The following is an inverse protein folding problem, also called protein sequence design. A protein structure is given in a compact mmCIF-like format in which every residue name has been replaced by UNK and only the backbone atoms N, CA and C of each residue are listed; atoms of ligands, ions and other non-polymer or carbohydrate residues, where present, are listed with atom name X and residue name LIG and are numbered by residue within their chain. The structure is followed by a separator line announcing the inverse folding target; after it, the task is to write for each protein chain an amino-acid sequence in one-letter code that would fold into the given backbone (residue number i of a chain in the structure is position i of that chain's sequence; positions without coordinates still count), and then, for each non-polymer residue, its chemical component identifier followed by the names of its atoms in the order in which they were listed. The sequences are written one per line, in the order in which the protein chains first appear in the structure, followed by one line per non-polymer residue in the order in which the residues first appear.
data_IF_921554876657
#
_entry.id   IF_921554876657
#
_cell.length_a   1.000
_cell.length_b   1.000
_cell.length_c   1.000
_cell.angle_alpha   90.00
_cell.angle_beta   90.00
_cell.angle_gamma   90.00
#
_symmetry.space_group_name_H-M   'P 1'
#
loop_
_entity.id
_entity.type
_entity.pdbx_description
1 polymer ?
#
# COMPACT_ATOMS: atom_id res chain seq x y z
N UNK A 1 1.57 -20.30 -25.04
CA UNK A 1 1.42 -19.19 -24.39
C UNK A 1 3.31 -18.78 -23.73
N UNK A 2 3.21 -17.31 -23.91
CA UNK A 2 5.01 -17.19 -23.21
C UNK A 2 4.17 -17.03 -21.83
N UNK A 3 5.63 -17.58 -21.25
CA UNK A 3 5.54 -17.86 -19.55
C UNK A 3 5.80 -16.63 -19.38
N UNK A 4 4.75 -15.91 -18.23
CA UNK A 4 4.43 -14.85 -17.76
C UNK A 4 6.24 -14.35 -16.84
N UNK A 5 7.10 -13.14 -17.28
CA UNK A 5 8.10 -12.93 -16.86
C UNK A 5 8.29 -12.96 -15.44
N UNK A 6 8.75 -13.97 -14.52
CA UNK A 6 8.75 -13.79 -13.00
C UNK A 6 8.93 -12.62 -12.40
N UNK A 7 8.23 -12.42 -11.54
CA UNK A 7 8.75 -10.76 -11.16
C UNK A 7 9.12 -10.92 -9.93
N UNK A 8 10.07 -9.88 -9.43
CA UNK A 8 9.61 -9.46 -8.04
C UNK A 8 9.30 -8.68 -7.53
N UNK A 9 8.64 -9.49 -5.88
CA UNK A 9 7.21 -8.78 -5.71
C UNK A 9 8.12 -8.30 -4.15
N UNK A 10 7.78 -6.97 -3.35
CA UNK A 10 7.62 -6.84 -1.88
C UNK A 10 6.19 -6.63 -1.51
N UNK A 11 6.26 -7.23 -0.39
CA UNK A 11 4.68 -6.97 0.23
C UNK A 11 4.96 -6.28 2.12
N UNK A 12 4.76 -5.24 2.01
CA UNK A 12 5.13 -5.13 3.49
C UNK A 12 3.74 -5.19 4.64
N UNK A 13 3.71 -5.63 5.60
CA UNK A 13 2.57 -6.16 6.46
C UNK A 13 2.19 -7.54 5.42
N UNK A 14 2.93 -8.46 4.74
CA UNK A 14 2.72 -9.33 4.05
C UNK A 14 2.35 -10.83 4.62
N UNK A 15 2.46 -10.68 6.42
CA UNK A 15 1.94 -12.07 7.04
C UNK A 15 0.65 -12.08 7.57
N UNK A 16 0.09 -10.86 7.49
CA UNK A 16 -1.81 -10.80 7.80
C UNK A 16 -2.38 -10.35 6.77
N UNK A 17 -3.99 -10.67 7.25
CA UNK A 17 -4.97 -9.82 6.84
C UNK A 17 -4.53 -9.29 5.37
N UNK A 18 -4.94 -8.22 4.65
CA UNK A 18 -4.58 -7.92 2.66
C UNK A 18 -3.69 -8.16 2.63
N UNK A 19 -2.09 -8.10 3.04
CA UNK A 19 -0.53 -8.18 2.77
C UNK A 19 -0.40 -9.56 2.66
N UNK A 20 -1.22 -10.54 3.79
CA UNK A 20 -0.93 -12.44 3.28
C UNK A 20 -1.90 -12.66 1.74
N UNK A 21 -2.89 -12.10 1.47
CA UNK A 21 -3.71 -12.15 0.66
C UNK A 21 -2.90 -12.14 -0.70
N UNK A 22 -2.42 -10.54 -1.13
CA UNK A 22 -1.35 -10.32 -1.94
C UNK A 22 -0.58 -11.15 -2.26
N UNK A 23 0.21 -11.52 -0.81
CA UNK A 23 1.14 -12.28 -0.78
C UNK A 23 1.44 -13.38 -1.09
N UNK A 24 -0.16 -14.35 -1.10
CA UNK A 24 -0.57 -15.69 -1.63
C UNK A 24 -0.84 -15.38 -3.08
N UNK A 25 -1.31 -14.28 -3.31
CA UNK A 25 -1.78 -13.79 -4.74
C UNK A 25 -0.60 -13.92 -6.22
N UNK A 26 0.29 -13.06 -5.38
CA UNK A 26 1.55 -13.33 -6.05
C UNK A 26 2.39 -14.93 -6.32
N UNK A 27 2.61 -15.03 -5.13
CA UNK A 27 2.77 -16.53 -5.06
C UNK A 27 2.40 -17.86 -5.46
N UNK A 28 1.20 -17.64 -6.05
CA UNK A 28 0.14 -18.49 -6.54
C UNK A 28 0.40 -18.21 -8.40
N UNK A 29 0.86 -17.10 -8.43
CA UNK A 29 0.73 -16.67 -10.17
C UNK A 29 2.51 -17.15 -10.18
N UNK A 30 3.55 -17.39 -9.91
CA UNK A 30 4.96 -17.81 -9.59
C UNK A 30 5.85 -16.87 -9.74
N UNK A 31 5.29 -15.85 -8.84
CA UNK A 31 6.14 -14.68 -8.82
C UNK A 31 6.98 -15.04 -7.32
N UNK A 32 8.32 -14.21 -7.64
CA UNK A 32 9.13 -14.17 -6.15
C UNK A 32 8.79 -13.12 -5.04
N UNK A 33 8.54 -13.17 -4.18
CA UNK A 33 7.73 -12.71 -3.16
C UNK A 33 8.65 -12.60 -1.58
N UNK A 34 9.10 -11.40 -1.50
CA UNK A 34 9.51 -10.51 -0.35
C UNK A 34 8.70 -10.44 1.18
N UNK A 35 8.36 -11.05 1.69
CA UNK A 35 7.19 -10.72 3.24
C UNK A 35 8.17 -10.09 4.23
N UNK A 36 7.72 -8.61 4.34
CA UNK A 36 8.19 -7.71 5.45
C UNK A 36 7.07 -7.67 6.36
N UNK A 37 7.12 -7.78 7.32
CA UNK A 37 6.32 -7.71 8.64
C UNK A 37 7.15 -7.86 9.99
N UNK A 38 6.67 -7.07 11.28
CA UNK A 38 6.96 -6.82 12.40
C UNK A 38 6.88 -8.64 12.97
N UNK A 39 5.87 -9.12 12.67
CA UNK A 39 5.91 -10.51 13.32
C UNK A 39 6.53 -11.33 12.81
N UNK A 40 7.75 -12.12 13.38
CA UNK A 40 8.86 -12.48 12.94
C UNK A 40 8.19 -14.04 13.05
N UNK A 41 7.32 -14.85 13.67
CA UNK A 41 6.82 -15.96 14.10
C UNK A 41 6.16 -16.57 12.69
N UNK A 42 4.78 -15.53 12.89
CA UNK A 42 3.91 -15.23 11.55
C UNK A 42 4.28 -15.56 10.46
N UNK A 43 5.25 -14.05 9.94
CA UNK A 43 5.95 -13.81 8.75
C UNK A 43 6.55 -15.34 8.09
N UNK A 44 8.18 -15.72 9.05
CA UNK A 44 8.93 -16.99 8.84
C UNK A 44 7.56 -17.83 8.35
N UNK A 45 7.05 -18.39 9.37
CA UNK A 45 5.61 -19.78 9.16
C UNK A 45 5.36 -19.40 7.79
N UNK A 46 4.34 -18.77 7.56
CA UNK A 46 3.82 -18.01 6.12
C UNK A 46 4.51 -18.17 5.12
N UNK A 47 6.35 -17.79 4.82
CA UNK A 47 6.99 -17.87 4.02
C UNK A 47 7.07 -19.12 3.65
N UNK A 48 7.51 -20.09 4.60
CA UNK A 48 7.75 -21.75 4.22
C UNK A 48 6.34 -22.44 3.83
N UNK A 49 5.05 -21.90 4.33
CA UNK A 49 3.92 -22.91 3.51
C UNK A 49 3.80 -22.34 2.57
N UNK A 50 4.00 -20.83 1.72
CA UNK A 50 3.80 -20.78 0.64
C UNK A 50 4.65 -21.04 -0.16
N UNK A 51 6.07 -21.06 -0.13
CA UNK A 51 7.38 -21.89 -0.55
C UNK A 51 6.74 -23.17 -0.84
N UNK A 52 6.21 -23.71 0.18
CA UNK A 52 6.04 -25.06 -0.60
C UNK A 52 4.78 -25.71 -0.79
N UNK A 53 3.79 -24.51 -0.77
CA UNK A 53 2.70 -24.65 -1.80
C UNK A 53 2.77 -24.23 -3.44
N UNK A 54 3.96 -23.56 -3.39
CA UNK A 54 3.68 -22.75 -4.79
C UNK A 54 5.23 -22.88 -5.28
N UNK A 55 5.47 -24.25 -5.26
CA UNK A 55 7.41 -24.39 -6.13
C UNK A 55 8.06 -23.58 -7.00
N UNK A 56 7.06 -23.20 -7.75
CA UNK A 56 7.77 -21.96 -9.24
C UNK A 56 7.77 -20.52 -8.22
N UNK A 57 7.18 -20.32 -7.49
CA UNK A 57 7.78 -19.46 -6.53
C UNK A 57 9.02 -19.30 -5.77
N UNK A 58 9.20 -18.23 -5.32
CA UNK A 58 10.65 -17.85 -4.36
C UNK A 58 9.87 -16.98 -3.46
N UNK A 59 9.33 -17.41 -2.30
CA UNK A 59 9.10 -16.68 -0.93
C UNK A 59 9.79 -16.74 0.38
N UNK A 60 10.05 -15.17 0.66
CA UNK A 60 11.05 -15.45 1.36
C UNK A 60 10.43 -14.13 2.43
N UNK A 61 11.03 -14.41 4.03
CA UNK A 61 10.16 -13.58 5.19
C UNK A 61 11.55 -12.47 5.29
N UNK A 62 11.41 -11.18 5.79
CA UNK A 62 12.45 -10.75 6.38
C UNK A 62 11.45 -9.48 7.36
N UNK A 63 11.92 -9.85 8.97
CA UNK A 63 11.58 -8.68 10.09
C UNK A 63 11.93 -7.50 9.36
N UNK A 64 10.60 -6.91 9.81
CA UNK A 64 10.75 -5.17 9.24
C UNK A 64 9.65 -3.96 9.49
N UNK A 65 10.48 -3.23 10.36
CA UNK A 65 9.55 -1.57 10.39
C UNK A 65 9.34 -0.84 10.04
N UNK A 66 8.34 -1.13 9.12
CA UNK A 66 8.07 0.19 7.75
C UNK A 66 8.48 1.67 8.67
N UNK A 67 7.97 1.93 9.92
CA UNK A 67 8.07 3.15 10.78
C UNK A 67 9.88 3.55 10.73
N UNK A 68 10.63 2.12 10.78
CA UNK A 68 11.81 2.60 10.90
C UNK A 68 12.76 2.80 9.42
N UNK A 69 12.89 3.89 8.79
CA UNK A 69 13.83 4.23 7.52
C UNK A 69 15.24 2.96 7.59
N UNK A 70 16.01 2.67 8.48
CA UNK A 70 17.22 1.86 8.40
C UNK A 70 16.83 0.80 8.23
N UNK A 71 15.93 0.27 9.05
CA UNK A 71 15.45 -1.37 8.92
C UNK A 71 14.53 -1.58 7.31
N UNK A 72 14.03 -0.95 7.39
CA UNK A 72 13.18 -0.80 5.91
C UNK A 72 14.03 -0.76 4.77
N UNK A 73 15.24 0.49 4.79
CA UNK A 73 16.10 0.42 4.00
C UNK A 73 17.18 -1.04 3.59
N UNK A 74 17.42 -1.19 4.68
CA UNK A 74 18.53 -2.59 4.48
C UNK A 74 17.77 -3.82 3.92
N UNK A 75 16.48 -3.51 4.05
CA UNK A 75 15.15 -5.18 4.17
C UNK A 75 15.03 -4.93 2.34
N UNK A 76 15.32 -3.56 1.34
CA UNK A 76 15.20 -3.58 0.37
C UNK A 76 16.03 -3.44 -0.44
N UNK A 77 17.17 -3.21 0.07
CA UNK A 77 19.09 -3.43 -0.27
C UNK A 77 19.02 -5.01 -0.24
N UNK A 78 19.07 -5.82 0.56
CA UNK A 78 18.69 -7.04 0.44
C UNK A 78 17.94 -7.63 -0.79
N UNK A 79 17.00 -7.65 -0.68
CA UNK A 79 15.57 -8.01 -1.72
C UNK A 79 16.41 -7.55 -3.00
N UNK A 80 16.88 -6.42 -3.57
CA UNK A 80 17.33 -5.69 -4.52
C UNK A 80 18.60 -7.05 -5.05
N UNK A 81 20.12 -6.62 -4.05
CA UNK A 81 20.94 -7.54 -3.60
C UNK A 81 21.09 -9.15 -4.36
N UNK A 82 19.98 -9.82 -3.69
CA UNK A 82 19.27 -11.14 -3.74
C UNK A 82 18.91 -11.31 -5.68
N UNK A 83 17.75 -10.64 -5.65
CA UNK A 83 17.40 -10.81 -7.31
C UNK A 83 17.60 -10.09 -8.19
N UNK A 84 18.10 -8.80 -7.64
CA UNK A 84 18.65 -7.74 -9.40
C UNK A 84 17.56 -7.01 -9.83
N UNK A 85 16.30 -6.90 -9.50
CA UNK A 85 15.30 -6.49 -9.75
C UNK A 85 14.24 -5.92 -8.59
N UNK A 86 13.21 -5.18 -8.30
CA UNK A 86 11.75 -4.84 -7.64
C UNK A 86 10.89 -4.63 -9.20
N UNK A 87 10.20 -5.13 -9.11
CA UNK A 87 9.30 -4.78 -9.96
C UNK A 87 7.79 -4.80 -9.75
N UNK A 88 7.26 -5.17 -8.40
CA UNK A 88 6.18 -4.49 -7.83
C UNK A 88 6.47 -4.19 -6.19
N UNK A 89 5.61 -3.44 -5.64
CA UNK A 89 6.31 -3.14 -4.10
C UNK A 89 4.47 -2.96 -4.04
N UNK A 90 4.10 -3.61 -2.77
CA UNK A 90 2.62 -3.26 -1.93
C UNK A 90 3.24 -2.67 -0.53
N UNK A 91 2.88 -1.71 -0.99
CA UNK A 91 3.04 -0.19 0.41
C UNK A 91 1.71 -0.73 1.36
N UNK A 92 1.41 -1.97 1.86
CA UNK A 92 0.19 -2.41 2.88
C UNK A 92 0.13 -2.05 4.18
N UNK A 93 1.47 -2.47 4.35
CA UNK A 93 1.77 -2.40 6.52
C UNK A 93 0.81 -1.38 6.92
N UNK A 94 0.07 -1.85 7.78
CA UNK A 94 -0.92 -0.54 8.38
C UNK A 94 -1.91 -0.83 10.06
N UNK A 95 -1.74 0.45 10.86
CA UNK A 95 -2.31 -0.27 11.81
C UNK A 95 -3.82 0.56 12.27
N UNK A 96 -4.20 0.21 13.38
CA UNK A 96 -5.61 1.05 13.73
C UNK A 96 -5.00 1.75 14.55
N UNK A 97 -6.10 2.85 14.56
CA UNK A 97 -5.94 4.02 16.02
C UNK A 97 -6.97 2.75 17.23
N UNK A 98 -5.62 2.89 18.34
CA UNK A 98 -6.14 2.34 19.04
C UNK A 98 -6.44 3.08 20.93
N UNK A 99 -7.46 2.72 21.37
CA UNK A 99 -7.13 3.07 22.39
C UNK A 99 -8.25 4.49 22.78
N UNK A 100 -7.64 4.97 23.95
CA UNK A 100 -7.79 6.73 24.35
C UNK A 100 -6.74 7.27 23.11
N UNK A 101 -6.44 7.27 22.06
CA UNK A 101 -5.58 8.29 21.48
C UNK A 101 -6.11 8.88 20.73
N UNK A 102 -7.49 9.47 20.41
CA UNK A 102 -8.03 10.61 20.48
C UNK A 102 -7.23 11.69 20.13
N UNK A 103 -7.89 12.09 19.02
CA UNK A 103 -7.10 14.00 18.63
C UNK A 103 -8.22 14.80 19.37
N UNK A 104 -8.96 14.59 19.75
CA UNK A 104 -10.00 15.39 20.78
C UNK A 104 -10.76 14.25 21.97
N UNK A 105 -10.31 14.83 22.84
CA UNK A 105 -10.99 13.68 24.07
C UNK A 105 -11.51 15.34 25.24
N UNK A 106 -12.97 15.52 24.74
CA UNK A 106 -14.04 16.50 25.90
C UNK A 106 -14.07 16.39 27.07
N UNK A 107 -13.87 14.73 27.42
CA UNK A 107 -14.08 14.15 29.06
C UNK A 107 -12.33 14.55 30.08
N UNK A 108 -11.36 14.55 29.26
CA UNK A 108 -10.01 15.34 29.80
C UNK A 108 -10.36 16.23 31.16
N UNK A 109 -9.89 16.17 32.20
CA UNK A 109 -9.68 17.28 32.53
C UNK A 109 -8.31 18.29 32.63
N UNK A 110 -7.32 17.53 32.31
CA UNK A 110 -6.29 18.47 31.69
C UNK A 110 -5.57 17.77 30.31
N UNK A 111 -5.27 18.24 29.02
CA UNK A 111 -5.30 17.61 27.61
C UNK A 111 -3.82 16.68 27.76
N UNK A 112 -4.28 15.57 27.52
CA UNK A 112 -3.15 14.42 27.14
C UNK A 112 -2.94 14.72 25.78
N UNK A 113 -1.12 14.49 25.67
CA UNK A 113 -0.55 14.02 24.31
C UNK A 113 -1.39 12.80 23.50
N UNK A 114 -1.55 13.28 22.17
CA UNK A 114 -2.31 12.50 21.14
C UNK A 114 -1.12 10.95 20.85
N UNK A 115 -1.83 9.93 20.87
CA UNK A 115 -0.46 8.94 20.15
C UNK A 115 -0.27 9.10 18.49
N UNK A 116 0.58 9.23 18.10
CA UNK A 116 0.41 9.44 16.49
C UNK A 116 1.27 8.33 15.77
N UNK A 117 1.36 6.76 16.30
CA UNK A 117 1.93 5.59 15.83
C UNK A 117 1.01 5.24 14.85
N UNK A 118 0.24 5.95 14.35
CA UNK A 118 -0.80 5.50 13.37
C UNK A 118 -0.09 6.10 12.15
N UNK A 119 0.31 7.41 12.20
CA UNK A 119 1.13 7.85 11.37
C UNK A 119 2.18 7.78 10.91
N UNK A 120 3.25 7.07 11.82
CA UNK A 120 4.48 6.27 11.69
C UNK A 120 4.65 5.45 10.55
N UNK A 121 3.39 4.57 10.83
CA UNK A 121 3.32 3.28 10.26
C UNK A 121 2.58 3.70 8.87
N UNK A 122 1.68 4.15 9.45
CA UNK A 122 -0.12 4.14 8.06
C UNK A 122 0.67 5.65 6.74
N UNK A 123 1.36 6.05 7.10
CA UNK A 123 1.81 7.26 6.32
C UNK A 123 3.35 7.34 6.05
N UNK A 124 4.09 7.67 7.07
CA UNK A 124 5.29 7.53 7.13
C UNK A 124 6.33 6.40 6.92
N UNK A 125 5.56 5.13 6.94
CA UNK A 125 6.34 3.88 6.72
C UNK A 125 5.43 3.83 5.34
N UNK A 126 4.66 4.15 4.73
CA UNK A 126 4.12 4.66 3.01
C UNK A 126 4.98 5.48 2.44
N UNK A 127 5.24 6.75 2.78
CA UNK A 127 6.70 7.12 2.05
C UNK A 127 7.57 6.67 2.17
N UNK A 128 8.45 5.99 3.22
CA UNK A 128 9.62 5.44 2.93
C UNK A 128 9.28 4.35 1.83
N UNK A 129 8.47 3.51 2.04
CA UNK A 129 8.29 2.31 0.97
C UNK A 129 8.28 2.86 -0.27
N UNK A 130 7.60 3.67 -0.73
CA UNK A 130 7.46 4.60 -2.19
C UNK A 130 8.49 4.85 -2.41
N UNK A 131 9.50 5.50 -1.62
CA UNK A 131 10.89 6.44 -1.68
C UNK A 131 12.10 5.29 -1.94
N UNK A 132 11.88 3.59 -1.44
CA UNK A 132 12.88 2.72 -1.55
C UNK A 132 12.29 2.31 -2.99
N UNK A 133 11.01 2.08 -3.21
CA UNK A 133 10.75 1.34 -4.36
C UNK A 133 11.10 2.24 -5.50
N UNK A 134 10.94 3.14 -5.45
CA UNK A 134 11.61 4.11 -6.38
C UNK A 134 12.64 4.13 -6.72
N UNK A 135 13.03 3.87 -5.78
CA UNK A 135 14.84 4.09 -6.05
C UNK A 135 15.27 2.72 -6.70
N UNK A 136 14.75 1.94 -6.32
CA UNK A 136 15.23 0.60 -6.94
C UNK A 136 14.99 0.30 -8.27
N UNK A 137 13.77 0.60 -8.46
CA UNK A 137 12.64 0.75 -9.71
C UNK A 137 13.77 1.40 -10.66
N UNK A 138 13.84 2.83 -10.50
CA UNK A 138 14.29 3.97 -11.56
C UNK A 138 15.96 2.87 -11.75
N UNK A 139 16.61 2.34 -11.28
CA UNK A 139 17.99 1.47 -11.62
C UNK A 139 17.75 0.88 -12.76
N UNK A 140 16.40 0.16 -13.36
CA UNK A 140 16.24 -1.00 -14.14
C UNK A 140 16.26 -0.22 -15.64
N UNK A 141 16.85 -0.46 -16.80
CA UNK A 141 16.60 -0.14 -18.01
C UNK A 141 15.07 0.26 -18.01
N UNK A 142 15.28 1.64 -18.93
CA UNK A 142 13.85 2.03 -19.27
C UNK A 142 13.64 1.26 -20.30
N UNK A 143 12.56 0.14 -19.93
CA UNK A 143 12.09 -0.51 -21.16
C UNK A 143 11.02 -0.05 -21.72
N UNK A 144 9.93 -0.51 -23.34
CA UNK A 144 8.85 0.50 -23.49
C UNK A 144 7.95 -0.04 -22.35
N UNK A 145 7.74 -0.79 -21.48
CA UNK A 145 6.54 -0.85 -20.83
C UNK A 145 6.24 -0.97 -19.62
N UNK A 146 7.68 -1.00 -18.58
CA UNK A 146 7.52 -0.16 -17.57
C UNK A 146 8.95 -0.61 -16.76
N UNK A 147 9.00 0.32 -15.71
CA UNK A 147 10.34 0.28 -14.99
C UNK A 147 9.41 -0.41 -13.17
N UNK A 148 8.39 -0.56 -12.91
CA UNK A 148 7.61 -0.80 -11.74
C UNK A 148 6.50 -0.25 -11.47
N UNK A 149 5.98 -1.27 -10.55
CA UNK A 149 4.28 -0.80 -10.20
C UNK A 149 4.25 -0.67 -8.44
N UNK A 150 3.68 0.34 -7.70
CA UNK A 150 4.16 0.84 -6.88
C UNK A 150 2.39 0.65 -6.64
N UNK A 151 1.61 -0.09 -5.37
CA UNK A 151 0.56 -0.10 -4.56
C UNK A 151 0.58 0.26 -3.21
N UNK A 152 -0.33 1.21 -2.69
CA UNK A 152 -0.13 1.83 -1.72
C UNK A 152 -1.44 0.90 -1.23
N UNK A 153 -1.44 0.83 0.39
CA UNK A 153 -2.97 0.55 0.84
C UNK A 153 -3.26 1.62 1.55
N UNK A 154 -4.44 2.47 1.03
CA UNK A 154 -5.39 3.42 2.00
C UNK A 154 -6.38 2.79 2.37
N UNK A 155 -7.72 3.30 2.27
CA UNK A 155 -9.11 2.68 3.09
C UNK A 155 -9.88 3.60 2.52
N UNK A 156 -11.62 3.05 2.14
CA UNK A 156 -12.58 3.75 2.16
C UNK A 156 -12.84 4.98 3.13
N UNK A 157 -11.93 4.93 4.32
CA UNK A 157 -11.74 5.97 5.60
C UNK A 157 -10.47 7.21 4.75
N UNK A 158 -10.24 7.17 3.57
CA UNK A 158 -9.49 7.79 3.17
C UNK A 158 -10.11 8.69 1.77
N UNK A 159 -11.19 8.12 1.90
CA UNK A 159 -12.47 8.65 1.13
C UNK A 159 -13.42 9.77 1.69
N UNK A 160 -14.20 9.19 2.81
CA UNK A 160 -15.34 9.30 3.75
C UNK A 160 -15.00 9.97 4.75
N UNK A 161 -15.52 10.71 5.61
CA UNK A 161 -15.25 11.19 6.94
C UNK A 161 -15.71 9.63 7.91
N UNK A 162 -14.40 9.58 8.94
CA UNK A 162 -14.50 8.60 9.88
C UNK A 162 -14.10 9.10 10.70
N UNK A 163 -15.55 9.80 12.14
CA UNK A 163 -14.92 10.11 13.24
C UNK A 163 -14.75 8.65 13.92
N UNK A 164 -14.94 7.87 14.34
CA UNK A 164 -14.97 6.82 15.21
C UNK A 164 -12.69 6.21 15.22
N UNK A 165 -12.74 7.11 14.35
CA UNK A 165 -11.02 6.74 14.42
C UNK A 165 -10.13 8.09 13.47
N UNK A 166 -9.78 9.22 14.06
CA UNK A 166 -9.69 10.80 13.13
C UNK A 166 -8.59 10.81 12.60
N UNK A 167 -7.71 10.30 13.49
CA UNK A 167 -6.39 9.81 12.80
C UNK A 167 -5.85 9.15 11.87
N UNK A 168 -6.46 7.81 11.92
CA UNK A 168 -6.45 6.54 11.24
C UNK A 168 -7.28 7.20 9.67
N UNK A 169 -7.97 8.02 9.52
CA UNK A 169 -9.18 8.46 8.61
C UNK A 169 -7.80 9.51 7.58
N UNK A 170 -7.05 10.56 8.54
CA UNK A 170 -6.31 11.53 8.45
C UNK A 170 -4.87 10.73 7.62
N UNK A 171 -4.38 9.70 7.94
CA UNK A 171 -3.22 8.87 7.34
C UNK A 171 -3.47 8.29 6.46
N UNK A 172 -5.29 7.58 5.87
CA UNK A 172 -5.23 7.13 4.79
C UNK A 172 -5.99 8.34 3.43
N UNK A 173 -6.18 9.56 4.42
CA UNK A 173 -6.31 10.75 3.34
C UNK A 173 -5.10 10.95 2.66
N UNK A 174 -3.98 11.05 3.36
CA UNK A 174 -2.72 11.44 2.94
C UNK A 174 -2.07 10.14 2.61
N UNK A 175 -1.96 9.09 2.34
CA UNK A 175 -1.85 8.13 1.33
C UNK A 175 -2.46 8.39 0.12
N UNK A 176 -3.80 8.78 -0.15
CA UNK A 176 -4.56 9.00 -1.32
C UNK A 176 -3.49 10.49 -1.97
N UNK A 177 -3.32 11.57 -1.01
CA UNK A 177 -2.76 12.24 -1.56
C UNK A 177 -1.72 12.21 -2.29
N UNK A 178 -0.65 11.67 -1.61
CA UNK A 178 0.60 10.96 -2.17
C UNK A 178 0.83 9.99 -3.20
N UNK A 179 -0.50 9.52 -3.38
CA UNK A 179 -0.24 8.17 -4.48
C UNK A 179 -0.68 9.53 -6.04
N UNK A 180 -1.52 10.03 -5.75
CA UNK A 180 -2.08 11.29 -6.55
C UNK A 180 -1.32 12.36 -6.94
N UNK A 181 -0.29 12.53 -6.23
CA UNK A 181 1.15 13.84 -6.17
C UNK A 181 2.04 13.17 -6.80
N UNK A 182 2.26 11.72 -7.28
CA UNK A 182 3.31 10.92 -6.90
C UNK A 182 3.24 10.73 -8.72
N UNK A 183 1.90 10.78 -8.89
CA UNK A 183 1.78 9.70 -10.40
C UNK A 183 2.37 10.60 -11.58
N UNK A 184 2.47 11.72 -11.37
CA UNK A 184 3.27 12.08 -12.80
C UNK A 184 4.46 12.11 -12.90
N UNK A 185 5.33 12.79 -11.46
CA UNK A 185 6.72 12.58 -11.34
C UNK A 185 7.16 11.15 -11.84
N UNK A 186 6.36 10.03 -11.31
CA UNK A 186 7.01 8.53 -11.22
C UNK A 186 6.35 8.13 -12.80
N UNK A 187 5.51 8.82 -13.66
CA UNK A 187 5.58 7.83 -14.65
C UNK A 187 6.46 8.59 -15.85
N UNK A 188 6.93 9.73 -15.10
CA UNK A 188 8.37 10.28 -16.44
C UNK A 188 9.22 9.18 -16.19
N UNK A 189 9.47 8.46 -15.26
CA UNK A 189 10.51 7.41 -15.08
C UNK A 189 9.96 5.90 -15.24
N UNK A 190 8.64 5.83 -15.68
CA UNK A 190 8.33 4.89 -16.06
C UNK A 190 7.80 3.99 -15.19
N UNK A 191 7.45 4.12 -13.90
CA UNK A 191 7.32 3.53 -12.77
C UNK A 191 5.81 4.16 -12.36
N UNK A 192 4.57 3.10 -12.19
CA UNK A 192 3.23 2.94 -12.09
C UNK A 192 2.80 3.23 -10.34
N UNK A 193 2.43 4.35 -9.84
CA UNK A 193 1.55 4.23 -8.58
C UNK A 193 0.32 4.52 -8.48
N UNK A 194 -0.89 3.35 -7.75
CA UNK A 194 -1.85 3.32 -7.15
C UNK A 194 -2.38 3.35 -6.14
N UNK A 195 -3.48 3.38 -5.60
CA UNK A 195 -3.83 3.20 -4.55
C UNK A 195 -5.53 2.48 -4.20
N UNK A 196 -5.09 1.38 -3.29
CA UNK A 196 -6.22 0.57 -2.91
C UNK A 196 -7.04 1.31 -1.83
N UNK A 197 -8.14 1.60 -1.75
CA UNK A 197 -9.52 1.91 -0.94
C UNK A 197 -10.49 0.70 -0.12
N UNK A 198 -9.53 -0.17 0.22
CA UNK A 198 -10.81 -1.15 1.01
C UNK A 198 -11.97 -0.60 1.70
N UNK A 199 -13.18 -0.88 1.93
CA UNK A 199 -14.29 -0.89 2.64
C UNK A 199 -14.22 -1.60 3.41
N UNK A 200 -14.65 -2.52 4.30
CA UNK A 200 -14.88 -3.46 5.32
C UNK A 200 -14.73 -4.55 4.73
N UNK A 201 -12.98 -5.08 5.06
CA UNK A 201 -12.44 -6.35 5.09
C UNK A 201 -12.42 -7.13 6.37
N UNK A 202 -12.76 -8.32 7.12
CA UNK A 202 -12.33 -9.16 7.99
C UNK A 202 -11.14 -9.61 8.05
N UNK A 203 -10.21 -8.67 8.92
CA UNK A 203 -8.77 -8.75 8.95
C UNK A 203 -8.40 -8.65 10.51
N UNK A 204 -7.30 -8.90 10.91
CA UNK A 204 -6.81 -8.79 12.27
C UNK A 204 -6.34 -6.89 12.92
N UNK A 205 -6.77 -6.38 11.64
CA UNK A 205 -6.75 -5.19 12.25
C UNK A 205 -7.75 -4.35 13.10
N UNK A 206 -8.63 -5.24 13.32
CA UNK A 206 -9.48 -4.90 13.90
C UNK A 206 -9.89 -5.08 15.42
N UNK A 207 -10.06 -4.73 16.20
CA UNK A 207 -9.50 -4.97 17.94
C UNK A 207 -10.54 -6.28 18.53
N UNK A 208 -11.56 -6.21 17.69
CA UNK A 208 -12.81 -7.51 17.82
C UNK A 208 -13.58 -8.02 16.54
N UNK A 209 -13.43 -9.24 16.88
CA UNK A 209 -14.49 -9.97 15.43
C UNK A 209 -15.97 -9.39 15.82
N UNK A 210 -16.28 -9.19 16.89
CA UNK A 210 -17.50 -8.51 16.61
C UNK A 210 -17.67 -7.39 16.57
N UNK A 211 -16.70 -6.50 15.95
CA UNK A 211 -17.20 -5.23 15.08
C UNK A 211 -17.62 -5.84 13.77
N UNK A 212 -17.33 -6.65 13.31
CA UNK A 212 -18.18 -7.29 11.54
C UNK A 212 -19.26 -7.86 11.95
N UNK A 213 -19.89 -8.08 13.12
CA UNK A 213 -21.56 -8.59 13.00
C UNK A 213 -22.60 -8.10 12.43
N UNK A 214 -22.76 -6.58 12.19
CA UNK A 214 -23.69 -6.04 11.49
C UNK A 214 -23.10 -5.36 10.10
N UNK A 215 -21.84 -5.62 9.87
CA UNK A 215 -21.18 -4.95 8.27
C UNK A 215 -21.62 -5.85 7.76
N UNK A 216 -21.45 -4.74 6.14
CA UNK A 216 -21.24 -5.93 5.09
C UNK A 216 -19.47 -5.69 4.78
N UNK A 217 -19.87 -7.34 4.68
CA UNK A 217 -18.14 -7.31 4.83
C UNK A 217 -17.59 -7.22 3.07
N UNK A 218 -16.65 -7.05 2.93
CA UNK A 218 -16.18 -7.25 1.29
C UNK A 218 -15.37 -8.14 1.20
N UNK A 219 -15.60 -9.14 0.13
CA UNK A 219 -14.97 -10.37 0.09
C UNK A 219 -13.44 -10.04 -0.17
N UNK A 220 -12.56 -10.43 0.19
CA UNK A 220 -10.97 -10.63 0.11
C UNK A 220 -10.71 -10.72 -1.59
N UNK A 221 -11.48 -11.64 -2.18
CA UNK A 221 -11.38 -11.41 -3.52
C UNK A 221 -11.50 -10.10 -4.38
N UNK A 222 -12.65 -9.71 -4.00
CA UNK A 222 -12.86 -7.85 -4.56
C UNK A 222 -11.35 -7.41 -4.77
N UNK A 223 -10.82 -7.13 -3.23
CA UNK A 223 -9.50 -6.60 -3.11
C UNK A 223 -8.46 -7.22 -4.40
N UNK A 224 -8.57 -8.25 -4.48
CA UNK A 224 -7.21 -9.10 -5.17
C UNK A 224 -7.44 -9.11 -6.83
N UNK A 225 -8.75 -8.82 -6.78
CA UNK A 225 -9.20 -8.13 -8.33
C UNK A 225 -8.58 -6.27 -9.13
N UNK A 226 -8.95 -5.52 -7.65
CA UNK A 226 -8.47 -4.56 -7.71
C UNK A 226 -6.52 -4.51 -8.16
N UNK A 227 -5.77 -5.07 -7.25
CA UNK A 227 -5.34 -5.66 -7.34
C UNK A 227 -4.74 -6.12 -8.91
N UNK A 228 -5.08 -6.93 -10.17
CA UNK A 228 -4.82 -7.28 -10.83
C UNK A 228 -5.29 -6.47 -11.82
N UNK A 229 -6.13 -5.70 -11.60
CA UNK A 229 -6.50 -4.20 -12.67
C UNK A 229 -5.05 -3.39 -12.67
N UNK A 230 -4.52 -3.07 -11.72
CA UNK A 230 -3.54 -2.77 -11.73
C UNK A 230 -2.01 -3.32 -12.11
N UNK A 231 -1.91 -4.37 -12.22
CA UNK A 231 -0.97 -5.28 -12.26
C UNK A 231 -1.25 -5.45 -14.09
N UNK A 232 -2.23 -5.51 -14.64
CA UNK A 232 -2.90 -5.71 -15.78
C UNK A 232 -3.11 -4.55 -17.04
N UNK A 233 -2.91 -3.43 -16.47
CA UNK A 233 -2.78 -2.35 -17.16
C UNK A 233 -1.97 -1.26 -16.45
N UNK A 234 -0.83 -1.17 -17.30
CA UNK A 234 0.44 0.03 -17.01
C UNK A 234 0.10 1.33 -17.45
N UNK A 235 -1.37 1.89 -18.11
CA UNK A 235 -1.79 3.02 -17.74
C UNK A 235 -2.56 3.63 -16.91
N UNK A 236 -2.72 2.95 -15.85
CA UNK A 236 -3.21 3.17 -14.45
C UNK A 236 -2.62 3.90 -13.83
N UNK A 237 -1.95 5.23 -13.68
CA UNK A 237 -1.29 5.54 -12.57
C UNK A 237 -2.29 6.63 -11.90
N UNK A 238 -1.67 7.45 -10.66
CA UNK A 238 -2.43 7.94 -10.08
C UNK A 238 -3.92 7.49 -9.77
N UNK A 239 -4.57 6.42 -9.86
CA UNK A 239 -5.26 5.68 -9.55
C UNK A 239 -5.84 5.33 -8.37
N UNK A 240 -6.74 5.63 -7.71
CA UNK A 240 -7.73 5.33 -6.47
C UNK A 240 -8.59 3.86 -6.51
N UNK A 241 -8.73 3.46 -6.55
CA UNK A 241 -9.35 1.82 -6.79
C UNK A 241 -10.42 1.75 -4.98
N UNK A 242 -11.78 2.07 -5.21
CA UNK A 242 -12.33 1.81 -4.20
C UNK A 242 -12.68 0.30 -4.02
N UNK A 243 -12.54 -0.46 -3.33
CA UNK A 243 -12.94 -2.01 -3.09
C UNK A 243 -13.72 -2.16 -2.41
N UNK A 244 -15.44 -2.13 -2.58
CA UNK A 244 -16.62 -2.54 -2.17
C UNK A 244 -17.31 -3.99 -2.58
N UNK A 245 -17.98 -4.35 -1.62
CA UNK A 245 -19.00 -5.56 -2.02
C UNK A 245 -18.16 -6.70 -3.03
N UNK A 246 -18.97 -6.47 -4.11
CA UNK A 246 -18.33 -7.28 -5.03
C UNK A 246 -17.42 -6.23 -6.55
N UNK A 247 -17.43 -5.07 -6.03
CA UNK A 247 -17.14 -4.06 -7.08
C UNK A 247 -15.62 -2.97 -7.03
N UNK A 248 -15.10 -2.97 -7.38
CA UNK A 248 -13.66 -2.71 -7.94
C UNK A 248 -13.84 -1.03 -8.47
N UNK A 249 -14.30 0.37 -7.91
CA UNK A 249 -14.73 1.13 -8.52
C UNK A 249 -13.58 1.99 -8.75
N UNK A 250 -13.39 3.19 -10.01
CA UNK A 250 -12.17 3.85 -9.85
C UNK A 250 -12.33 4.97 -9.26
N UNK A 251 -11.49 5.90 -8.32
CA UNK A 251 -12.08 7.41 -7.78
C UNK A 251 -11.36 8.08 -8.44
N UNK A 252 -11.61 8.98 -9.53
CA UNK A 252 -10.90 9.91 -9.88
C UNK A 252 -10.55 11.49 -8.85
N UNK A 253 -9.44 12.22 -9.01
CA UNK A 253 -9.74 13.07 -8.17
C UNK A 253 -10.91 14.39 -8.22
N UNK A 254 -10.98 15.11 -7.37
CA UNK A 254 -11.64 15.99 -7.49
C UNK A 254 -11.78 17.27 -8.47
N UNK A 255 -12.89 17.39 -8.90
CA UNK A 255 -12.67 18.62 -10.53
C UNK A 255 -11.95 20.03 -9.54
N UNK A 256 -11.26 20.92 -10.44
CA UNK A 256 -11.13 21.65 -9.78
C UNK A 256 -12.59 22.80 -10.39
N UNK A 257 -11.87 24.01 -8.69
CA UNK A 257 -13.13 24.70 -8.75
C UNK A 257 -13.45 25.52 -9.75
N UNK A 258 -12.20 25.86 -10.64
CA UNK A 258 -12.12 27.36 -11.51
C UNK A 258 -10.90 26.85 -12.56
N UNK A 259 -10.84 27.36 -13.46
CA UNK A 259 -9.89 27.48 -14.57
C UNK A 259 -8.69 28.12 -13.61
N UNK A 260 -8.97 29.26 -13.19
CA UNK A 260 -7.55 30.04 -12.51
C UNK A 260 -7.13 28.55 -11.60
N UNK A 261 -7.82 28.58 -10.66
CA UNK A 261 -7.36 26.85 -10.11
C UNK A 261 -5.94 26.23 -10.38
N UNK A 262 -7.11 25.28 -11.47
CA UNK A 262 -6.19 24.70 -12.32
C UNK A 262 -5.13 25.27 -12.62
N UNK A 263 -4.73 26.42 -13.62
CA UNK A 263 -3.68 27.60 -14.12
C UNK A 263 -2.72 27.67 -13.07
N UNK A 264 -3.15 28.06 -12.08
CA UNK A 264 -1.75 28.06 -11.02
C UNK A 264 -1.51 26.98 -10.60
N UNK A 265 -1.95 25.86 -10.17
CA UNK A 265 -1.61 24.40 -10.11
C UNK A 265 -0.84 23.97 -11.26
N UNK A 266 -0.99 24.06 -12.38
CA UNK A 266 -0.19 23.91 -13.58
C UNK A 266 1.21 24.60 -13.42
N UNK A 267 1.24 26.26 -13.22
CA UNK A 267 2.37 26.52 -13.30
C UNK A 267 2.96 26.03 -11.95
N UNK A 268 2.41 26.02 -10.74
CA UNK A 268 3.40 25.25 -9.68
C UNK A 268 4.26 24.13 -10.27
N UNK A 269 3.43 23.10 -10.59
CA UNK A 269 4.18 21.41 -11.34
C UNK A 269 5.22 22.06 -12.56
N UNK A 270 4.87 23.27 -13.26
CA UNK A 270 6.20 23.34 -14.48
C UNK A 270 7.25 24.24 -13.66
N UNK A 271 7.30 24.61 -12.65
CA UNK A 271 8.29 26.24 -11.97
C UNK A 271 9.33 24.61 -11.09
N UNK A 272 8.69 23.21 -10.97
CA UNK A 272 9.33 22.06 -10.08
C UNK A 272 9.80 22.30 -8.50
N UNK A 273 8.90 23.04 -8.28
CA UNK A 273 8.26 23.21 -6.48
C UNK A 273 8.29 22.20 -5.76
N UNK A 274 8.79 21.01 -5.77
CA UNK A 274 8.57 19.68 -4.94
C UNK A 274 10.09 19.75 -4.56
#
# INVERSE_FOLDING_TARGET
MGSAQMKSVIVTGGGSGIGLAMSRHFASEGHNVAIFDVNAESGAKIASELSSKHPNATVTFRKSDVSSWDDLAAAFKEVYEQRGSIDIVMANAGVSEQGSSSAVDLSEAEPTKPRLKVFDVNLTGVVYTVKLASHYMNRKPKTANSRGLIICTASNAGLYPFPVAPLYATSKFGVIGLVRSLAAPLAQHGIQINGLAPAVIETNIAPSKDLFKDMVITPMETLIRGVAQFVADPSLSGEIAEIHGSEVTLRPPHEYADADTKKNIDVFNSLGYA
#
